data_IF_286847005147
#
_entry.id   IF_286847005147
#
_cell.length_a   1.000
_cell.length_b   1.000
_cell.length_c   1.000
_cell.angle_alpha   90.00
_cell.angle_beta   90.00
_cell.angle_gamma   90.00
#
_symmetry.space_group_name_H-M   'P 1'
#
loop_
_entity.id
_entity.type
_entity.pdbx_description
1 polymer ?
#
# COMPACT_ATOMS: atom_id res chain seq x y z
N UNK A 1 -54.20 -7.45 42.76
CA UNK A 1 -54.34 -7.33 41.41
C UNK A 1 -52.82 -6.11 41.71
N UNK A 2 -51.78 -6.82 41.37
CA UNK A 2 -50.77 -6.65 41.23
C UNK A 2 -49.68 -7.62 40.56
N UNK A 3 -50.09 -8.66 39.99
CA UNK A 3 -48.88 -9.25 38.94
C UNK A 3 -48.04 -8.93 38.21
N UNK A 4 -49.19 -8.31 37.44
CA UNK A 4 -48.77 -7.62 35.61
C UNK A 4 -47.44 -6.91 35.61
N UNK A 5 -47.25 -5.94 36.76
CA UNK A 5 -46.46 -4.25 36.54
C UNK A 5 -44.55 -5.39 36.86
N UNK A 6 -44.59 -6.07 37.31
CA UNK A 6 -43.93 -7.15 37.77
C UNK A 6 -42.98 -7.58 36.86
N UNK A 7 -43.87 -8.38 35.76
CA UNK A 7 -44.00 -8.87 34.49
C UNK A 7 -43.72 -8.23 33.26
N UNK A 8 -44.10 -7.17 33.30
CA UNK A 8 -43.64 -6.01 32.49
C UNK A 8 -42.64 -5.29 32.61
N UNK A 9 -42.17 -4.97 33.68
CA UNK A 9 -40.34 -4.39 34.10
C UNK A 9 -39.53 -5.40 33.40
N UNK A 10 -39.61 -6.68 34.13
CA UNK A 10 -38.62 -7.83 33.67
C UNK A 10 -38.63 -7.77 31.85
N UNK A 11 -39.87 -7.46 31.33
CA UNK A 11 -39.69 -7.99 29.85
C UNK A 11 -38.96 -6.27 29.41
N UNK A 12 -39.14 -5.30 30.09
CA UNK A 12 -38.47 -4.16 29.58
C UNK A 12 -36.36 -4.45 30.08
N UNK A 13 -35.97 -4.81 31.20
CA UNK A 13 -34.86 -5.08 31.02
C UNK A 13 -34.35 -6.36 30.22
N UNK A 14 -34.63 -7.11 30.12
CA UNK A 14 -34.23 -8.07 29.31
C UNK A 14 -33.87 -7.74 27.32
N UNK A 15 -34.75 -6.47 27.25
CA UNK A 15 -34.70 -5.84 26.03
C UNK A 15 -33.63 -5.51 26.07
N UNK A 16 -33.37 -4.64 26.51
CA UNK A 16 -32.72 -3.26 27.08
C UNK A 16 -31.07 -4.16 27.49
N UNK A 17 -31.25 -5.56 28.05
CA UNK A 17 -30.29 -6.21 27.95
C UNK A 17 -29.23 -6.69 26.77
N UNK A 18 -30.44 -7.16 26.04
CA UNK A 18 -30.02 -7.66 24.99
C UNK A 18 -29.37 -6.80 23.63
N UNK A 19 -30.48 -5.34 23.60
CA UNK A 19 -29.62 -4.70 22.62
C UNK A 19 -28.29 -4.46 22.97
N UNK A 20 -28.05 -3.55 24.74
CA UNK A 20 -26.74 -3.36 24.89
C UNK A 20 -25.84 -4.22 24.74
N UNK A 21 -25.96 -5.53 25.02
CA UNK A 21 -25.24 -6.40 24.87
C UNK A 21 -25.11 -7.25 23.30
N UNK A 22 -26.03 -6.30 22.17
CA UNK A 22 -25.59 -6.72 20.69
C UNK A 22 -24.98 -5.61 20.43
N UNK A 23 -25.30 -4.27 20.94
CA UNK A 23 -24.63 -2.99 20.69
C UNK A 23 -22.74 -3.33 21.37
N UNK A 24 -22.82 -3.67 22.77
CA UNK A 24 -21.45 -3.98 22.96
C UNK A 24 -20.76 -5.41 21.77
N UNK A 25 -21.11 -6.26 21.43
CA UNK A 25 -20.76 -7.21 20.46
C UNK A 25 -20.54 -6.41 19.45
N UNK A 26 -21.45 -5.75 19.12
CA UNK A 26 -21.06 -4.92 17.63
C UNK A 26 -19.79 -3.90 17.76
N UNK A 27 -20.14 -3.46 19.24
CA UNK A 27 -18.20 -2.71 18.92
C UNK A 27 -17.28 -3.56 19.03
N UNK A 28 -17.35 -4.59 19.96
CA UNK A 28 -16.17 -5.66 20.07
C UNK A 28 -15.86 -6.08 18.62
N UNK A 29 -16.56 -6.37 17.55
CA UNK A 29 -16.29 -6.83 16.33
C UNK A 29 -14.97 -5.92 15.51
N UNK A 30 -14.96 -4.79 15.90
CA UNK A 30 -14.23 -3.68 15.55
C UNK A 30 -12.88 -3.10 16.01
N UNK A 31 -11.86 -3.96 16.43
CA UNK A 31 -10.45 -3.61 16.64
C UNK A 31 -10.17 -5.34 15.41
N UNK A 32 -10.54 -4.89 13.65
CA UNK A 32 -9.23 -5.82 13.44
C UNK A 32 -7.84 -5.72 13.96
N UNK A 33 -7.16 -6.39 14.70
CA UNK A 33 -5.80 -6.65 15.19
C UNK A 33 -4.82 -6.73 13.73
N UNK A 34 -4.13 -5.57 13.05
CA UNK A 34 -3.62 -5.79 12.16
C UNK A 34 -2.55 -7.41 12.14
N UNK A 35 -3.32 -7.94 11.62
CA UNK A 35 -2.52 -9.09 10.99
C UNK A 35 -1.07 -8.95 10.17
N UNK A 36 -0.04 -9.32 10.80
CA UNK A 36 0.90 -8.88 9.77
C UNK A 36 0.48 -9.39 8.23
N UNK A 37 0.88 -8.58 7.62
CA UNK A 37 0.52 -9.05 6.45
C UNK A 37 1.50 -9.91 5.86
N UNK A 38 1.31 -11.34 5.44
CA UNK A 38 2.46 -12.45 5.10
C UNK A 38 2.45 -11.80 3.54
N UNK A 39 2.92 -10.92 2.75
CA UNK A 39 3.00 -11.06 1.66
C UNK A 39 4.32 -11.62 1.21
N UNK A 40 4.29 -13.07 0.14
CA UNK A 40 5.69 -13.15 -0.41
C UNK A 40 7.00 -12.53 -0.99
N UNK A 41 7.68 -12.87 -0.39
CA UNK A 41 8.85 -12.18 -1.25
C UNK A 41 9.22 -11.46 -2.46
N UNK A 42 8.49 -12.63 -3.30
CA UNK A 42 8.19 -12.36 -4.57
C UNK A 42 7.05 -11.63 -5.54
N UNK A 43 5.89 -11.22 -4.38
CA UNK A 43 4.38 -10.94 -4.56
C UNK A 43 4.51 -9.78 -5.29
N UNK A 44 4.14 -9.57 -6.14
CA UNK A 44 3.49 -7.97 -6.96
C UNK A 44 2.58 -7.92 -5.99
N UNK A 45 2.72 -6.50 -5.71
CA UNK A 45 2.08 -5.32 -5.25
C UNK A 45 1.42 -4.46 -5.99
N UNK A 46 0.02 -3.84 -5.38
CA UNK A 46 -0.34 -2.52 -5.90
C UNK A 46 -1.15 -1.48 -5.13
N UNK A 47 -1.06 -0.35 -5.17
CA UNK A 47 -2.50 0.87 -4.33
C UNK A 47 -3.32 1.01 -5.21
N UNK A 48 -4.64 0.53 -4.71
CA UNK A 48 -5.95 0.97 -5.22
C UNK A 48 -6.49 1.89 -5.14
N UNK A 49 -7.06 2.84 -5.30
CA UNK A 49 -7.41 3.99 -4.64
C UNK A 49 -8.59 4.51 -5.78
N UNK A 50 -9.89 5.55 -4.83
CA UNK A 50 -10.46 6.13 -5.61
C UNK A 50 -12.43 5.19 -5.51
N UNK A 51 -13.07 5.37 -6.37
CA UNK A 51 -14.39 5.76 -6.25
C UNK A 51 -14.55 4.20 -6.87
N UNK A 52 -15.91 3.15 -6.18
CA UNK A 52 -16.06 2.01 -7.30
C UNK A 52 -15.25 1.02 -6.68
N UNK A 53 -14.19 1.16 -5.51
CA UNK A 53 -13.49 -0.24 -5.46
C UNK A 53 -13.10 -0.26 -4.00
N UNK A 54 -12.73 -1.03 -4.12
CA UNK A 54 -12.31 -1.55 -2.18
C UNK A 54 -11.12 -1.10 -2.18
N UNK A 55 -10.19 0.44 -2.01
CA UNK A 55 -9.31 1.26 -1.62
C UNK A 55 -8.39 -0.42 -0.82
N UNK A 56 -7.27 0.33 -0.96
CA UNK A 56 -6.07 -0.51 -0.04
C UNK A 56 -4.91 -1.06 -0.95
N UNK A 57 -4.10 -2.06 -0.26
CA UNK A 57 -2.68 -2.84 -1.22
C UNK A 57 -3.24 -3.71 -1.34
N UNK A 58 -2.87 -4.43 -2.53
CA UNK A 58 -2.77 -5.94 -3.25
C UNK A 58 -1.61 -6.17 -3.29
N UNK A 59 -1.76 -7.79 -3.13
CA UNK A 59 -0.65 -8.71 -3.42
C UNK A 59 -0.57 -9.85 -4.25
N UNK A 60 -0.38 -10.35 -5.68
CA UNK A 60 -0.50 -11.34 -6.48
C UNK A 60 0.99 -12.09 -6.37
N UNK A 61 0.96 -13.66 -6.85
CA UNK A 61 1.74 -14.35 -7.23
C UNK A 61 2.82 -13.42 -8.31
N UNK A 62 2.57 -12.55 -9.50
CA UNK A 62 3.41 -12.63 -10.50
C UNK A 62 2.29 -11.05 -10.69
N UNK A 63 3.34 -10.32 -11.47
CA UNK A 63 3.05 -8.91 -12.24
C UNK A 63 1.42 -9.74 -12.78
N UNK A 64 -0.09 -8.58 -12.82
CA UNK A 64 -0.77 -8.32 -13.07
C UNK A 64 -1.48 -7.78 -14.19
N UNK A 65 -2.45 -8.54 -15.05
CA UNK A 65 -3.14 -7.43 -15.87
C UNK A 65 -4.47 -6.16 -14.81
N UNK A 66 -4.06 -5.40 -15.40
CA UNK A 66 -4.97 -3.85 -14.99
C UNK A 66 -6.64 -4.50 -14.63
N UNK A 67 -6.74 -5.38 -15.30
CA UNK A 67 -8.23 -5.74 -15.23
C UNK A 67 -8.52 -6.97 -14.15
N UNK A 68 -7.90 -7.66 -13.85
CA UNK A 68 -7.13 -8.61 -12.55
C UNK A 68 -6.46 -7.40 -11.24
N UNK A 69 -6.20 -6.90 -11.40
CA UNK A 69 -6.03 -5.73 -10.03
C UNK A 69 -7.41 -4.98 -9.95
N UNK A 70 -7.97 -5.22 -10.98
CA UNK A 70 -9.65 -3.68 -10.48
C UNK A 70 -10.31 -4.99 -10.22
N UNK A 71 -10.35 -6.20 -10.20
CA UNK A 71 -11.73 -7.01 -10.17
C UNK A 71 -11.18 -7.62 -9.03
N UNK A 72 -9.98 -7.86 -8.38
CA UNK A 72 -9.50 -8.38 -7.02
C UNK A 72 -10.06 -7.13 -5.65
N UNK A 73 -10.10 -5.81 -6.45
CA UNK A 73 -10.26 -4.53 -5.52
C UNK A 73 -12.14 -4.00 -6.06
N UNK A 74 -13.00 -5.37 -6.57
CA UNK A 74 -14.17 -6.00 -6.23
C UNK A 74 -15.23 -4.76 -8.05
N UNK A 75 -14.39 -4.31 -9.04
CA UNK A 75 -14.94 -4.49 -10.09
C UNK A 75 -15.54 -6.08 -11.14
N UNK A 76 -16.65 -5.90 -10.93
CA UNK A 76 -16.83 -7.13 -11.70
C UNK A 76 -17.85 -7.10 -12.84
N UNK A 77 -18.48 -5.87 -13.11
CA UNK A 77 -19.58 -6.12 -13.43
C UNK A 77 -19.38 -5.43 -15.39
N UNK A 78 -17.83 -5.31 -15.30
CA UNK A 78 -17.70 -4.34 -16.49
C UNK A 78 -16.32 -4.93 -17.20
N UNK A 79 -15.76 -6.06 -16.79
CA UNK A 79 -14.65 -5.77 -17.04
C UNK A 79 -14.01 -6.22 -18.22
N UNK A 80 -14.80 -6.35 -19.23
CA UNK A 80 -14.91 -6.32 -20.94
C UNK A 80 -14.08 -5.28 -21.58
N UNK A 81 -14.73 -3.90 -20.67
CA UNK A 81 -13.91 -2.41 -20.92
C UNK A 81 -12.70 -2.14 -20.40
N UNK A 82 -11.87 -2.87 -19.26
CA UNK A 82 -11.08 -2.29 -18.71
C UNK A 82 -9.87 -3.14 -19.35
N UNK A 83 -8.59 -2.30 -19.15
CA UNK A 83 -7.50 -2.01 -19.80
C UNK A 83 -6.83 -3.83 -19.64
N UNK A 84 -6.10 -4.67 -20.34
CA UNK A 84 -5.87 -5.85 -20.64
C UNK A 84 -4.33 -5.66 -20.06
N UNK A 85 -3.39 -4.51 -20.26
CA UNK A 85 -2.25 -4.67 -20.61
C UNK A 85 -1.91 -5.01 -18.88
N UNK A 86 -0.57 -5.75 -18.54
CA UNK A 86 0.23 -6.31 -17.24
C UNK A 86 0.99 -4.98 -17.09
N UNK A 87 0.90 -4.79 -15.63
CA UNK A 87 1.33 -3.77 -14.57
C UNK A 87 2.32 -4.17 -13.83
N UNK A 88 3.38 -3.62 -13.49
CA UNK A 88 4.37 -3.78 -12.80
C UNK A 88 4.08 -3.66 -11.60
N UNK A 89 4.64 -4.18 -10.50
CA UNK A 89 4.83 -4.69 -9.24
C UNK A 89 5.14 -3.19 -8.52
N UNK A 90 4.61 -2.17 -7.88
CA UNK A 90 4.78 -0.89 -7.26
C UNK A 90 3.85 -0.19 -8.09
N UNK A 91 2.86 -0.48 -8.94
CA UNK A 91 1.82 0.20 -9.41
C UNK A 91 0.73 0.98 -8.79
N UNK A 92 0.26 2.04 -8.74
CA UNK A 92 -0.66 2.52 -7.97
C UNK A 92 -1.83 2.54 -9.19
N UNK A 93 -3.35 2.17 -9.16
CA UNK A 93 -3.78 2.49 -9.78
C UNK A 93 -5.15 3.28 -9.02
N UNK A 94 -5.19 4.88 -9.76
CA UNK A 94 -6.60 5.21 -9.58
C UNK A 94 -7.93 5.26 -9.89
N UNK A 95 -8.91 4.63 -9.42
CA UNK A 95 -10.20 3.94 -10.27
C UNK A 95 -11.45 4.75 -9.98
N UNK A 96 -11.81 5.30 -11.18
CA UNK A 96 -13.47 6.58 -10.66
C UNK A 96 -14.23 5.91 -11.28
N UNK A 97 -15.55 5.14 -10.90
CA UNK A 97 -16.82 5.50 -11.50
C UNK A 97 -17.32 6.56 -11.53
N UNK A 98 -18.45 6.99 -12.74
CA UNK A 98 -19.27 8.16 -12.91
C UNK A 98 -20.74 7.28 -12.91
N UNK A 99 -21.48 8.36 -13.58
CA UNK A 99 -22.69 7.96 -13.32
C UNK A 99 -22.77 6.99 -15.45
N UNK A 100 -23.46 6.60 -15.22
CA UNK A 100 -24.02 5.85 -16.54
C UNK A 100 -22.77 4.96 -16.87
N UNK A 101 -21.97 4.21 -15.80
CA UNK A 101 -21.09 3.43 -16.18
C UNK A 101 -19.89 4.14 -16.82
N UNK A 102 -19.94 4.92 -16.85
CA UNK A 102 -18.31 5.95 -17.08
C UNK A 102 -17.17 5.53 -16.15
N UNK A 103 -16.10 5.30 -16.99
CA UNK A 103 -14.98 4.29 -16.15
C UNK A 103 -14.15 5.19 -16.72
N UNK A 104 -12.63 5.66 -15.56
CA UNK A 104 -12.20 6.04 -15.78
C UNK A 104 -11.05 5.42 -14.83
N UNK A 105 -9.69 5.25 -15.70
CA UNK A 105 -8.41 5.33 -14.24
C UNK A 105 -6.72 5.58 -15.15
N UNK A 106 -6.30 5.98 -13.42
CA UNK A 106 -5.09 6.40 -14.09
C UNK A 106 -4.02 5.78 -13.30
N UNK A 107 -2.84 5.06 -14.31
CA UNK A 107 -1.81 4.44 -13.35
C UNK A 107 -0.53 5.60 -13.25
N UNK A 108 -0.51 5.10 -12.54
CA UNK A 108 1.17 5.97 -11.49
C UNK A 108 1.95 5.26 -11.23
N UNK A 109 3.15 5.57 -10.40
CA UNK A 109 4.28 5.20 -8.96
C UNK A 109 3.40 5.09 -8.09
N UNK A 110 3.45 4.17 -7.28
CA UNK A 110 3.24 3.96 -6.08
C UNK A 110 4.26 4.78 -5.07
N UNK A 111 3.82 6.14 -4.16
CA UNK A 111 4.99 6.61 -3.31
C UNK A 111 6.18 5.53 -2.88
N UNK A 112 6.96 6.50 -2.60
CA UNK A 112 8.06 5.57 -2.16
C UNK A 112 8.02 4.93 -1.11
N UNK A 113 7.86 5.64 0.20
CA UNK A 113 6.77 5.07 1.74
C UNK A 113 6.22 3.52 1.50
N UNK A 114 5.12 3.49 0.30
CA UNK A 114 4.40 2.41 0.22
C UNK A 114 5.59 1.18 -0.51
N UNK A 115 6.20 2.04 -1.43
CA UNK A 115 7.35 0.98 -1.92
C UNK A 115 8.24 0.02 -1.09
N UNK A 116 8.60 1.13 -0.57
CA UNK A 116 9.98 0.62 0.94
C UNK A 116 9.12 -0.41 2.12
N UNK A 117 7.32 0.03 2.42
CA UNK A 117 7.15 -0.72 3.42
C UNK A 117 6.44 -1.93 2.32
N UNK A 118 6.79 -2.50 1.36
CA UNK A 118 6.08 -3.60 0.76
C UNK A 118 7.62 -4.28 0.15
N UNK A 119 8.96 -3.40 0.73
CA UNK A 119 10.50 -4.27 0.27
C UNK A 119 10.36 -4.50 -1.24
N UNK A 120 10.18 -3.20 -1.65
CA UNK A 120 9.92 -2.77 -3.47
C UNK A 120 10.73 -1.86 -3.34
N UNK A 121 12.66 -1.71 -4.45
CA UNK A 121 12.95 -1.57 -4.51
C UNK A 121 12.80 0.18 -5.13
N UNK A 122 13.59 0.99 -4.79
CA UNK A 122 13.40 2.49 -5.14
C UNK A 122 14.89 2.89 -6.06
N UNK A 123 14.31 2.99 -7.50
CA UNK A 123 15.58 3.15 -8.20
C UNK A 123 15.88 4.36 -8.19
N UNK A 124 17.93 4.07 -7.75
CA UNK A 124 18.57 4.86 -7.19
C UNK A 124 18.91 6.07 -8.38
N UNK A 125 19.02 6.26 -9.52
CA UNK A 125 18.99 7.15 -10.59
C UNK A 125 17.88 8.40 -10.75
N UNK A 126 16.31 8.29 -10.33
CA UNK A 126 15.27 8.50 -10.37
C UNK A 126 14.78 9.31 -9.26
N UNK A 127 15.34 8.18 -7.63
CA UNK A 127 14.64 9.15 -6.61
C UNK A 127 15.14 10.53 -5.75
N UNK A 128 14.30 11.11 -5.59
CA UNK A 128 14.75 12.04 -4.89
C UNK A 128 15.19 12.47 -3.52
N UNK A 129 16.01 13.28 -3.28
CA UNK A 129 16.68 13.43 -2.14
C UNK A 129 15.16 12.80 -0.92
N UNK A 130 13.74 13.70 -0.82
CA UNK A 130 12.95 13.07 0.33
C UNK A 130 12.84 11.50 0.24
N UNK A 131 12.54 10.72 -1.11
CA UNK A 131 12.33 9.59 -0.96
C UNK A 131 13.48 8.56 -0.64
N UNK A 132 14.98 8.94 -0.80
CA UNK A 132 16.09 8.69 -0.26
C UNK A 132 16.22 8.55 1.27
N UNK A 133 15.82 9.54 1.67
CA UNK A 133 16.05 9.75 3.19
C UNK A 133 14.82 9.10 3.75
N UNK A 134 13.68 8.44 3.48
CA UNK A 134 13.14 7.30 3.79
C UNK A 134 13.47 5.71 4.08
N UNK A 135 15.06 5.84 3.19
CA UNK A 135 15.99 4.50 3.19
C UNK A 135 16.90 4.58 4.58
N UNK A 136 16.31 3.51 5.34
CA UNK A 136 16.87 2.98 7.19
C UNK A 136 18.75 3.66 6.27
N UNK A 137 19.14 4.50 7.66
CA UNK A 137 20.58 5.00 7.62
C UNK A 137 21.30 5.83 6.46
N UNK A 138 20.10 6.27 5.47
CA UNK A 138 20.46 7.44 5.08
C UNK A 138 19.59 8.79 5.13
N UNK A 139 20.41 9.06 6.11
CA UNK A 139 20.09 10.87 6.21
C UNK A 139 20.21 11.94 5.08
N UNK A 140 19.66 13.58 5.10
CA UNK A 140 19.54 14.08 4.13
C UNK A 140 20.93 14.65 3.68
N UNK A 141 22.05 14.71 4.56
CA UNK A 141 23.24 15.14 3.61
C UNK A 141 24.15 13.72 3.04
N UNK A 142 23.09 12.64 3.17
CA UNK A 142 24.27 11.27 1.94
C UNK A 142 22.93 11.28 1.01
N UNK A 143 21.51 11.63 1.42
CA UNK A 143 20.77 11.50 0.50
C UNK A 143 21.26 12.76 -1.04
N UNK A 144 21.31 14.04 -0.67
CA UNK A 144 21.76 14.79 -1.47
C UNK A 144 23.32 14.87 -2.20
N UNK A 145 24.18 14.22 -1.08
CA UNK A 145 25.28 13.91 -1.93
C UNK A 145 25.30 12.73 -3.06
N UNK A 146 23.92 11.81 -3.29
CA UNK A 146 23.95 10.77 -3.91
C UNK A 146 23.38 11.04 -5.31
N UNK A 147 22.27 12.52 -4.81
CA UNK A 147 21.37 12.99 -6.09
C UNK A 147 22.89 13.96 -7.01
N UNK A 148 23.72 14.73 -6.25
CA UNK A 148 24.70 15.35 -6.25
C UNK A 148 25.68 14.66 -7.17
N UNK A 149 26.16 13.21 -6.85
CA UNK A 149 26.62 12.29 -7.46
C UNK A 149 25.84 12.37 -8.88
N UNK A 150 24.94 11.73 -8.98
CA UNK A 150 23.87 11.80 -10.58
C UNK A 150 23.98 13.05 -11.31
N UNK A 151 24.28 14.11 -10.51
CA UNK A 151 24.62 15.56 -11.36
C UNK A 151 25.91 15.78 -11.98
N UNK A 152 26.97 14.89 -11.20
CA UNK A 152 28.27 15.11 -11.84
C UNK A 152 28.91 14.27 -12.82
N UNK A 153 28.43 12.97 -12.11
CA UNK A 153 28.35 11.46 -13.11
C UNK A 153 28.18 11.02 -13.97
N UNK A 154 27.24 11.44 -13.58
CA UNK A 154 25.03 10.95 -14.56
C UNK A 154 24.89 9.68 -13.50
N UNK A 155 24.52 8.69 -14.75
CA UNK A 155 23.63 7.48 -14.36
C UNK A 155 24.82 6.50 -13.47
N UNK A 156 24.12 6.18 -12.33
CA UNK A 156 25.27 5.48 -11.59
C UNK A 156 24.82 3.96 -11.76
N UNK A 157 25.85 3.27 -12.07
CA UNK A 157 25.76 1.96 -13.67
C UNK A 157 26.44 0.89 -11.85
N UNK A 158 26.98 0.84 -10.99
CA UNK A 158 26.91 0.22 -10.16
C UNK A 158 26.98 0.78 -8.80
N UNK A 159 26.11 -0.28 -7.36
CA UNK A 159 25.62 0.56 -5.90
C UNK A 159 26.97 0.69 -5.35
N UNK A 160 28.86 0.00 -6.05
CA UNK A 160 29.47 0.00 -5.11
C UNK A 160 30.44 1.81 -5.93
N UNK A 161 29.85 2.50 -6.84
CA UNK A 161 30.11 4.39 -7.02
C UNK A 161 29.82 4.80 -5.99
N UNK A 162 28.80 4.62 -5.10
CA UNK A 162 28.45 5.31 -3.85
C UNK A 162 29.42 5.32 -2.64
N UNK A 163 30.48 4.31 -2.96
CA UNK A 163 31.63 4.38 -1.98
C UNK A 163 32.44 5.67 -1.90
N UNK A 164 32.36 6.31 -3.20
CA UNK A 164 32.82 7.68 -3.37
C UNK A 164 32.13 8.68 -2.53
N UNK A 165 31.58 9.14 -2.08
CA UNK A 165 30.09 9.56 -1.32
C UNK A 165 30.66 9.52 0.28
N UNK A 166 31.32 10.40 1.26
CA UNK A 166 31.43 10.49 2.08
C UNK A 166 30.31 10.24 3.56
N UNK A 167 30.67 9.21 4.08
CA UNK A 167 29.46 8.63 4.90
C UNK A 167 28.97 7.44 4.11
N UNK A 168 29.21 7.27 3.56
CA UNK A 168 28.80 5.63 2.27
C UNK A 168 29.66 5.01 2.24
N UNK A 169 30.09 3.87 3.11
CA UNK A 169 31.01 3.08 3.73
C UNK A 169 30.54 1.27 3.12
N UNK A 170 31.30 0.75 2.70
CA UNK A 170 30.53 -0.68 2.42
C UNK A 170 29.61 -1.32 3.43
N UNK A 171 29.48 -1.22 3.90
CA UNK A 171 28.49 -1.63 5.31
C UNK A 171 27.15 -1.01 4.85
N UNK A 172 27.39 -0.10 4.65
CA UNK A 172 25.84 0.68 4.38
C UNK A 172 25.38 0.61 2.64
N UNK A 173 27.01 0.67 1.95
CA UNK A 173 26.41 0.36 0.34
C UNK A 173 25.95 -1.01 0.34
N UNK A 174 25.83 -1.69 1.39
CA UNK A 174 25.55 -3.52 1.03
C UNK A 174 24.11 -3.52 2.29
N UNK A 175 23.64 -2.83 2.80
CA UNK A 175 22.82 -2.50 3.77
C UNK A 175 21.33 -1.83 2.61
N UNK A 176 21.74 -1.08 1.80
CA UNK A 176 21.30 -0.38 0.69
C UNK A 176 21.04 -1.13 -0.51
N UNK A 177 21.30 -2.09 -0.94
CA UNK A 177 20.76 -3.07 -1.96
C UNK A 177 19.52 -3.64 -1.64
N UNK A 178 18.80 -3.60 0.08
CA UNK A 178 17.67 -4.25 -0.21
C UNK A 178 17.03 -3.02 0.09
N UNK A 179 16.89 -2.00 -0.59
CA UNK A 179 16.08 -0.84 -0.62
C UNK A 179 16.26 0.01 -1.87
N UNK A 180 17.10 -0.25 -3.01
CA UNK A 180 17.59 0.38 -4.22
C UNK A 180 17.59 -0.52 -4.91
N UNK A 181 17.40 -0.10 -6.48
CA UNK A 181 18.49 -0.73 -7.86
C UNK A 181 18.64 0.23 -8.65
N UNK A 182 19.72 -0.28 -9.45
CA UNK A 182 20.44 0.64 -10.27
C UNK A 182 19.23 0.30 -11.56
N UNK A 183 18.40 0.96 -11.86
CA UNK A 183 17.22 1.01 -13.25
C UNK A 183 18.39 0.44 -14.32
#
# INVERSE_FOLDING_TARGET
>A
MRPYHTQQLAVIFCILAVTFLCGVVKLYRARAVPTPLNIPAAAAVYEIRGIGVREGFYSFSSAQRVCDVLAAAGVVDNAQHLPTAHVPSGTKILFNTGQLSEYSWEITEMAAAGRLNFFLPLDINTASVDELELIPGVGAQTAQAIVAYRARHGRIKDIEELGSIPGLGEKKIHALRAYVNGG
#
